data_IF_820165448174
#
_entry.id   IF_820165448174
#
_cell.length_a   1.000
_cell.length_b   1.000
_cell.length_c   1.000
_cell.angle_alpha   90.00
_cell.angle_beta   90.00
_cell.angle_gamma   90.00
#
_symmetry.space_group_name_H-M   'P 1'
#
loop_
_entity.id
_entity.type
_entity.pdbx_description
1 polymer ?
#
# COMPACT_ATOMS: atom_id res chain seq x y z
N UNK A 1 -8.20 5.31 9.79
CA UNK A 1 -9.45 5.60 9.22
C UNK A 1 -10.81 5.44 9.81
N UNK A 2 -10.79 6.33 10.87
CA UNK A 2 -11.62 5.99 12.27
C UNK A 2 -13.30 6.12 11.35
N UNK A 3 -13.93 5.03 11.12
CA UNK A 3 -15.24 4.54 10.69
C UNK A 3 -15.26 5.12 9.66
N UNK A 4 -14.48 5.73 8.64
CA UNK A 4 -14.80 6.26 7.42
C UNK A 4 -14.61 5.53 6.40
N UNK A 5 -15.52 5.13 5.56
CA UNK A 5 -15.13 4.29 4.11
C UNK A 5 -14.00 4.94 3.26
N UNK A 6 -13.40 4.08 2.50
CA UNK A 6 -12.27 4.53 1.69
C UNK A 6 -13.07 3.60 0.38
N UNK A 7 -12.70 4.14 -1.13
CA UNK A 7 -12.78 2.94 -2.21
C UNK A 7 -11.35 2.81 -2.55
N UNK A 8 -10.93 1.28 -2.83
CA UNK A 8 -9.62 0.84 -3.48
C UNK A 8 -9.98 0.44 -4.99
N UNK A 9 -9.41 1.16 -5.77
CA UNK A 9 -9.76 0.82 -7.15
C UNK A 9 -8.20 0.47 -7.75
N UNK A 10 -7.83 -1.13 -8.16
CA UNK A 10 -6.68 -1.70 -8.44
C UNK A 10 -7.44 -2.10 -10.05
N UNK A 11 -6.32 -1.95 -11.04
CA UNK A 11 -5.89 -1.46 -12.49
C UNK A 11 -4.49 -2.28 -13.29
N UNK A 12 -4.70 -3.10 -13.49
CA UNK A 12 -3.44 -4.05 -14.54
C UNK A 12 -3.10 -3.05 -15.53
N UNK A 13 -2.19 -2.42 -15.43
CA UNK A 13 -1.64 -1.46 -16.97
C UNK A 13 -0.01 -2.09 -16.75
N UNK A 14 0.38 -1.41 -18.25
CA UNK A 14 1.68 -1.57 -18.76
C UNK A 14 1.70 -3.15 -19.50
N UNK A 15 0.65 -3.20 -20.24
CA UNK A 15 0.47 -4.80 -20.88
C UNK A 15 1.04 -5.48 -19.78
N UNK A 16 0.17 -5.68 -18.81
CA UNK A 16 -0.04 -6.89 -17.45
C UNK A 16 1.35 -6.54 -16.51
N UNK A 17 2.03 -5.70 -16.92
CA UNK A 17 3.50 -6.20 -15.62
C UNK A 17 3.21 -5.08 -14.68
N UNK A 18 2.52 -4.21 -14.24
CA UNK A 18 2.18 -3.17 -13.22
C UNK A 18 0.45 -3.67 -13.02
N UNK A 19 0.54 -3.42 -11.45
CA UNK A 19 -0.97 -2.89 -10.66
C UNK A 19 -0.59 -2.07 -10.42
N UNK A 20 -1.68 -1.10 -10.59
CA UNK A 20 -2.04 0.12 -9.81
C UNK A 20 -3.22 0.08 -8.73
N UNK A 21 -3.02 0.72 -8.03
CA UNK A 21 -3.63 0.61 -6.31
C UNK A 21 -3.85 1.84 -6.25
N UNK A 22 -4.96 2.52 -6.02
CA UNK A 22 -5.61 3.33 -5.55
C UNK A 22 -6.91 3.98 -4.92
N UNK A 23 -6.20 4.43 -3.57
CA UNK A 23 -7.12 4.59 -2.74
C UNK A 23 -8.04 5.73 -2.33
N UNK A 24 -9.03 5.72 -2.34
CA UNK A 24 -9.82 6.91 -2.01
C UNK A 24 -10.94 7.06 -0.96
N UNK A 25 -10.96 8.00 -0.43
CA UNK A 25 -11.93 8.43 0.70
C UNK A 25 -12.81 9.48 0.79
N UNK A 26 -13.99 9.38 1.42
CA UNK A 26 -15.01 10.08 1.27
C UNK A 26 -14.63 11.86 1.41
N UNK A 27 -13.63 12.10 2.62
CA UNK A 27 -13.37 13.29 3.25
C UNK A 27 -11.95 13.78 2.84
N UNK A 28 -11.37 12.84 2.26
CA UNK A 28 -9.50 12.97 2.06
C UNK A 28 -9.43 13.90 0.77
N UNK A 29 -8.74 14.95 0.78
CA UNK A 29 -8.57 15.14 -0.73
C UNK A 29 -6.92 14.36 -1.03
N UNK A 30 -6.46 13.75 -0.42
CA UNK A 30 -5.74 12.75 -0.77
C UNK A 30 -6.34 11.69 -1.57
N UNK A 31 -5.32 11.07 -2.73
CA UNK A 31 -5.81 9.80 -3.16
C UNK A 31 -4.60 9.08 -3.93
N UNK A 32 -3.68 8.73 -2.23
CA UNK A 32 -2.88 7.87 -3.01
C UNK A 32 -2.59 6.63 -3.55
N UNK A 33 -1.84 6.96 -4.41
CA UNK A 33 -1.34 5.74 -5.48
C UNK A 33 0.08 4.56 -4.94
N UNK A 34 -0.37 3.26 -5.24
CA UNK A 34 0.60 2.49 -5.03
C UNK A 34 0.64 1.76 -6.29
N UNK A 35 1.79 1.98 -6.59
CA UNK A 35 2.48 0.69 -7.93
C UNK A 35 3.20 -0.35 -7.92
N UNK A 36 2.33 -1.47 -8.43
CA UNK A 36 3.07 -2.72 -8.07
C UNK A 36 3.90 -3.51 -9.29
N UNK A 37 4.84 -4.42 -9.00
CA UNK A 37 5.56 -5.25 -9.95
C UNK A 37 5.99 -6.13 -9.53
N UNK A 38 6.48 -7.07 -10.42
CA UNK A 38 6.92 -8.34 -9.83
C UNK A 38 8.14 -8.62 -10.16
N UNK A 39 9.09 -8.71 -9.60
CA UNK A 39 10.91 -8.59 -9.52
C UNK A 39 11.35 -10.04 -9.13
N UNK A 40 11.66 -11.20 -9.61
CA UNK A 40 11.95 -12.20 -9.62
C UNK A 40 10.93 -13.14 -8.86
N UNK A 41 11.56 -13.31 -7.38
CA UNK A 41 10.68 -14.00 -6.33
C UNK A 41 10.25 -12.77 -5.39
N UNK A 42 10.32 -11.91 -5.89
CA UNK A 42 9.53 -10.87 -4.49
C UNK A 42 8.73 -9.93 -5.48
N UNK A 43 7.83 -9.13 -4.64
CA UNK A 43 6.71 -7.96 -5.19
C UNK A 43 7.59 -6.95 -4.74
N UNK A 44 8.01 -5.38 -5.79
CA UNK A 44 7.88 -4.06 -5.34
C UNK A 44 6.83 -3.28 -5.44
N UNK A 45 6.62 -2.24 -4.63
CA UNK A 45 5.94 -1.35 -4.73
C UNK A 45 6.88 -0.08 -4.47
N UNK A 46 6.04 1.10 -4.94
CA UNK A 46 5.96 2.52 -5.02
C UNK A 46 5.10 3.18 -4.50
N UNK A 47 5.62 3.62 -3.49
CA UNK A 47 3.88 4.65 -2.72
C UNK A 47 4.30 5.89 -3.11
N UNK A 48 2.89 6.63 -3.37
CA UNK A 48 2.94 7.90 -3.98
C UNK A 48 1.52 8.65 -2.70
N UNK A 49 1.81 9.72 -2.10
CA UNK A 49 1.14 10.16 -1.18
C UNK A 49 0.67 12.01 -1.06
N UNK A 50 0.59 12.31 -0.19
CA UNK A 50 0.73 14.06 -0.22
C UNK A 50 1.86 14.49 1.13
N UNK A 51 2.49 13.26 1.36
CA UNK A 51 3.96 13.58 2.32
C UNK A 51 4.63 13.65 1.14
N UNK A 52 4.46 13.79 0.32
CA UNK A 52 5.55 14.55 -0.71
C UNK A 52 6.91 13.71 -1.08
N UNK A 53 6.92 12.30 -0.83
CA UNK A 53 7.83 11.25 -0.89
C UNK A 53 7.14 10.30 -1.72
N UNK A 54 8.25 9.10 -2.23
CA UNK A 54 8.34 7.49 -3.01
C UNK A 54 8.74 6.76 -2.18
N UNK A 55 8.31 6.64 -1.22
CA UNK A 55 9.05 4.85 -0.34
C UNK A 55 8.72 4.13 -1.18
N UNK A 56 9.54 3.42 -1.48
CA UNK A 56 10.02 2.15 -2.13
C UNK A 56 9.64 0.99 -0.88
N UNK A 57 9.18 -0.12 -1.35
CA UNK A 57 9.31 -1.73 -0.39
C UNK A 57 9.17 -2.92 -1.18
N UNK A 58 10.03 -3.93 -0.70
CA UNK A 58 9.88 -5.60 -0.93
C UNK A 58 9.31 -6.40 -0.32
N UNK A 59 8.62 -7.16 -0.80
CA UNK A 59 7.42 -8.01 -0.19
C UNK A 59 7.79 -9.67 -1.02
N UNK A 60 7.79 -10.66 0.46
CA UNK A 60 7.69 -11.72 -0.50
C UNK A 60 5.91 -12.30 -0.32
N UNK A 61 5.84 -13.36 -0.93
CA UNK A 61 4.38 -14.19 -0.63
C UNK A 61 4.78 -15.04 0.54
N UNK A 62 3.62 -15.48 1.32
CA UNK A 62 3.98 -16.31 2.66
C UNK A 62 3.71 -17.96 1.75
N UNK A 63 4.43 -18.79 2.21
CA UNK A 63 4.22 -19.86 1.70
C UNK A 63 2.55 -20.64 1.94
N UNK A 64 1.88 -20.15 2.18
CA UNK A 64 0.41 -20.10 2.16
C UNK A 64 -0.39 -19.49 1.03
N UNK A 65 0.29 -18.26 0.51
CA UNK A 65 -0.28 -17.54 -0.78
C UNK A 65 -1.09 -16.95 0.03
N UNK A 66 -1.40 -16.08 1.43
CA UNK A 66 -2.41 -15.29 1.79
C UNK A 66 -2.06 -14.29 2.65
N UNK A 67 -0.34 -14.31 2.62
CA UNK A 67 0.39 -12.60 2.60
C UNK A 67 1.09 -12.16 2.26
N UNK A 68 0.84 -10.93 1.89
CA UNK A 68 2.20 -10.20 1.55
C UNK A 68 2.84 -9.12 2.27
N UNK A 69 3.60 -9.48 3.02
CA UNK A 69 4.69 -8.91 3.63
C UNK A 69 5.64 -7.39 3.73
N UNK A 70 5.56 -6.20 2.82
CA UNK A 70 6.60 -5.53 2.58
C UNK A 70 7.14 -4.60 3.73
N UNK A 71 8.81 -4.54 3.41
CA UNK A 71 9.60 -4.17 4.20
C UNK A 71 10.08 -3.00 3.49
N UNK A 72 10.58 -1.72 4.08
CA UNK A 72 10.78 -1.03 3.73
C UNK A 72 12.50 -0.94 2.72
N UNK A 73 12.51 -0.31 1.61
CA UNK A 73 13.85 -0.33 1.12
C UNK A 73 14.60 1.06 1.05
N UNK A 74 13.82 2.17 0.23
CA UNK A 74 14.24 3.71 0.36
C UNK A 74 13.18 4.66 -0.08
N UNK A 75 13.24 5.51 0.13
CA UNK A 75 12.51 6.80 -0.15
C UNK A 75 13.40 7.83 -0.73
N UNK A 76 12.44 8.34 -2.25
CA UNK A 76 12.99 9.73 -2.32
C UNK A 76 12.23 10.52 -1.67
N UNK A 77 12.73 11.98 -2.38
CA UNK A 77 11.66 13.14 -1.95
C UNK A 77 11.92 14.26 -1.17
N UNK A 78 11.02 14.83 0.03
CA UNK A 78 10.89 15.16 0.84
C UNK A 78 10.13 14.77 2.04
N UNK A 79 11.10 14.71 3.14
CA UNK A 79 11.33 13.89 4.20
C UNK A 79 10.63 14.29 5.56
N UNK A 80 10.10 15.42 5.39
CA UNK A 80 9.96 16.86 6.58
C UNK A 80 8.75 15.97 7.33
N UNK A 81 7.51 15.19 6.54
CA UNK A 81 6.36 15.15 7.05
C UNK A 81 6.40 13.50 7.73
N UNK A 82 7.58 12.84 7.32
CA UNK A 82 7.72 11.36 7.47
C UNK A 82 7.45 10.54 6.24
N UNK A 83 6.93 9.02 6.10
CA UNK A 83 7.04 8.43 4.88
C UNK A 83 6.31 7.14 5.31
N UNK A 84 5.87 6.64 4.53
CA UNK A 84 5.26 4.82 4.52
C UNK A 84 6.32 4.17 4.85
N UNK A 85 6.15 3.20 5.85
CA UNK A 85 7.42 2.04 6.29
C UNK A 85 7.03 0.63 6.09
N UNK A 86 5.98 0.62 6.10
CA UNK A 86 5.60 -0.89 6.28
C UNK A 86 4.33 -1.42 5.76
N UNK A 87 3.74 -2.23 4.53
CA UNK A 87 2.64 -2.56 4.56
C UNK A 87 2.46 -4.30 4.88
N UNK A 88 1.23 -4.79 5.11
CA UNK A 88 1.08 -6.03 5.17
C UNK A 88 -0.11 -6.41 4.33
N UNK A 89 -0.45 -6.91 3.28
CA UNK A 89 -2.00 -7.50 2.90
C UNK A 89 -1.80 -9.21 3.19
N UNK A 90 -2.90 -9.18 3.45
CA UNK A 90 -3.53 -10.57 3.61
C UNK A 90 -4.89 -11.16 2.80
N UNK A 91 -4.86 -12.07 2.13
CA UNK A 91 -5.98 -12.53 1.12
C UNK A 91 -6.75 -13.18 2.09
N UNK A 92 -7.76 -12.81 2.46
CA UNK A 92 -8.66 -13.80 2.73
C UNK A 92 -9.27 -14.72 1.35
N UNK A 93 -9.79 -14.43 0.51
CA UNK A 93 -10.54 -15.15 -0.23
C UNK A 93 -10.71 -14.32 -1.81
N UNK A 94 -10.91 -14.34 -2.60
CA UNK A 94 -10.71 -13.92 -3.86
C UNK A 94 -11.30 -12.44 -4.13
N UNK A 95 -12.39 -12.42 -2.94
CA UNK A 95 -12.88 -11.24 -3.03
C UNK A 95 -12.73 -10.27 -1.36
N UNK A 96 -12.16 -10.71 -0.87
CA UNK A 96 -12.16 -10.00 0.40
C UNK A 96 -10.28 -9.80 0.69
N UNK A 97 -9.81 -8.96 1.11
CA UNK A 97 -8.42 -8.89 1.70
C UNK A 97 -8.48 -7.51 2.65
N UNK A 98 -7.53 -7.67 3.09
CA UNK A 98 -7.27 -6.49 3.99
C UNK A 98 -5.47 -5.90 4.44
N UNK A 99 -5.76 -4.78 4.14
CA UNK A 99 -4.72 -4.06 4.32
C UNK A 99 -4.34 -3.53 5.35
N UNK A 100 -2.81 -3.76 6.14
CA UNK A 100 -2.28 -2.68 7.58
C UNK A 100 -0.67 -2.26 6.92
N UNK A 101 -1.14 -1.02 6.72
CA UNK A 101 0.14 0.33 6.74
C UNK A 101 0.63 0.88 8.16
N UNK A 102 1.71 0.38 7.96
CA UNK A 102 2.86 1.69 8.91
C UNK A 102 3.26 2.96 8.54
N UNK A 103 2.96 4.48 8.94
CA UNK A 103 3.12 5.35 8.64
C UNK A 103 4.36 6.00 9.51
N UNK A 104 5.41 6.12 9.22
CA UNK A 104 6.07 6.69 10.51
C UNK A 104 6.63 7.92 10.26
N UNK A 105 6.36 8.48 11.02
CA UNK A 105 6.03 10.33 11.41
C UNK A 105 7.54 10.73 12.12
N UNK A 106 7.78 12.15 11.46
CA UNK A 106 8.78 12.45 12.33
C UNK A 106 8.74 12.37 13.64
N UNK A 107 10.09 11.82 14.56
CA UNK A 107 10.35 11.50 15.65
C UNK A 107 10.35 10.39 15.35
N UNK A 108 10.55 9.30 14.94
CA UNK A 108 10.06 7.36 15.03
C UNK A 108 9.09 7.60 15.53
N UNK A 109 8.13 7.76 14.97
CA UNK A 109 6.40 7.71 15.74
C UNK A 109 5.59 7.27 14.65
N UNK A 110 5.53 5.64 14.66
CA UNK A 110 4.62 4.76 13.98
C UNK A 110 3.14 5.05 13.80
N UNK A 111 2.23 5.67 12.96
CA UNK A 111 1.33 5.49 12.63
C UNK A 111 0.38 4.43 11.56
N UNK A 112 -0.67 3.79 12.40
CA UNK A 112 -0.80 2.31 11.69
C UNK A 112 -2.29 2.50 11.12
N UNK A 113 -2.32 1.91 9.83
CA UNK A 113 -3.82 2.30 9.35
C UNK A 113 -4.36 0.73 8.98
N UNK A 114 -5.51 0.66 9.10
CA UNK A 114 -6.37 -0.64 8.54
C UNK A 114 -7.37 -0.94 7.74
N UNK A 115 -7.42 -1.51 6.76
CA UNK A 115 -8.57 -1.77 5.45
C UNK A 115 -9.15 -2.86 5.60
N UNK A 116 -10.26 -3.36 5.68
CA UNK A 116 -10.76 -4.06 5.42
C UNK A 116 -11.71 -3.79 4.12
N UNK A 117 -10.80 -4.96 2.94
CA UNK A 117 -11.22 -4.41 1.97
C UNK A 117 -12.43 -5.73 0.91
N UNK A 118 -13.54 -5.41 0.78
CA UNK A 118 -14.76 -6.29 0.38
C UNK A 118 -14.49 -5.95 -1.60
N UNK A 119 -15.03 -7.11 -2.23
CA UNK A 119 -14.64 -6.35 -3.87
C UNK A 119 -16.40 -6.00 -4.10
N UNK A 120 -16.12 -5.34 -4.95
CA UNK A 120 -18.09 -4.48 -5.44
C UNK A 120 -18.11 -5.26 -6.30
N UNK A 121 -17.18 -5.28 -6.98
CA UNK A 121 -17.45 -5.80 -8.56
C UNK A 121 -16.73 -7.11 -9.07
#
# INVERSE_FOLDING_TARGET
>A
MNGKSVTVTMRVTSMGNTLMHEMRGADRPDDPITMFVVDGDRVLLTHYCDADNRPRMAGTLSPDGKTLDFNFLDVTGNMKYGHMQHATFTFIDANHHVEDWTFQMPGDKPMHAHFDLQRTK
#
